data_IF_251628459018
#
_entry.id   IF_251628459018
#
_cell.length_a   1.000
_cell.length_b   1.000
_cell.length_c   1.000
_cell.angle_alpha   90.00
_cell.angle_beta   90.00
_cell.angle_gamma   90.00
#
_symmetry.space_group_name_H-M   'P 1'
#
loop_
_entity.id
_entity.type
_entity.pdbx_description
1 polymer ?
#
# COMPACT_ATOMS: atom_id res chain seq x y z
N UNK A 1 -9.84 -2.41 1.98
CA UNK A 1 -9.17 -3.18 3.31
C UNK A 1 -9.68 -2.53 4.95
N UNK A 2 -10.36 -1.03 4.81
CA UNK A 2 -10.77 -0.76 5.79
C UNK A 2 -12.25 -1.35 5.96
N UNK A 3 -13.42 -1.47 4.64
CA UNK A 3 -14.43 -1.87 4.83
C UNK A 3 -14.59 -3.32 4.85
N UNK A 4 -13.83 -4.48 4.39
CA UNK A 4 -13.19 -5.58 4.61
C UNK A 4 -13.09 -5.57 6.10
N UNK A 5 -12.34 -4.81 6.54
CA UNK A 5 -11.85 -5.55 8.43
C UNK A 5 -13.17 -4.55 8.87
N UNK A 6 -13.53 -4.00 8.34
CA UNK A 6 -14.84 -3.30 9.49
C UNK A 6 -15.66 -4.84 9.30
N UNK A 7 -16.20 -5.27 8.36
CA UNK A 7 -16.97 -6.63 8.02
C UNK A 7 -16.88 -7.84 9.17
N UNK A 8 -15.29 -8.25 8.81
CA UNK A 8 -14.66 -9.66 9.37
C UNK A 8 -15.17 -8.80 11.12
N UNK A 9 -14.80 -7.91 11.56
CA UNK A 9 -15.19 -7.41 13.13
C UNK A 9 -16.44 -7.73 13.55
N UNK A 10 -17.47 -7.00 12.61
CA UNK A 10 -18.61 -7.50 12.97
C UNK A 10 -19.19 -8.86 13.18
N UNK A 11 -18.78 -9.62 11.68
CA UNK A 11 -18.93 -10.99 12.24
C UNK A 11 -18.32 -11.64 13.32
N UNK A 12 -17.41 -11.19 13.78
CA UNK A 12 -16.28 -11.31 15.01
C UNK A 12 -17.09 -11.27 16.11
N UNK A 13 -17.98 -10.18 16.22
CA UNK A 13 -19.00 -9.96 17.36
C UNK A 13 -19.92 -10.53 17.50
N UNK A 14 -20.39 -11.48 16.43
CA UNK A 14 -21.24 -12.46 16.35
C UNK A 14 -20.66 -13.78 16.62
N UNK A 15 -19.63 -14.54 15.96
CA UNK A 15 -18.88 -15.46 16.48
C UNK A 15 -17.44 -14.91 16.38
N UNK A 16 -17.69 -15.10 17.81
CA UNK A 16 -15.58 -15.24 18.18
C UNK A 16 -14.33 -15.44 17.46
N UNK A 17 -13.43 -15.16 16.84
CA UNK A 17 -12.47 -15.72 16.34
C UNK A 17 -11.33 -15.75 17.45
N UNK A 18 -10.67 -17.29 17.50
CA UNK A 18 -9.86 -17.10 18.13
C UNK A 18 -8.81 -16.68 17.65
N UNK A 19 -8.22 -15.87 16.44
CA UNK A 19 -7.26 -15.36 15.94
C UNK A 19 -7.45 -14.41 15.08
N UNK A 20 -7.80 -12.92 15.11
CA UNK A 20 -8.94 -11.98 13.96
C UNK A 20 -7.52 -12.06 12.59
N UNK A 21 -8.21 -12.75 11.80
CA UNK A 21 -8.30 -13.19 10.12
C UNK A 21 -7.28 -12.28 9.23
N UNK A 22 -7.31 -10.43 10.29
CA UNK A 22 -6.97 -10.11 9.51
C UNK A 22 -5.46 -9.71 10.05
N UNK A 23 -4.41 -10.34 9.43
CA UNK A 23 -3.08 -10.24 10.10
C UNK A 23 -1.92 -8.80 10.33
N UNK A 24 -2.34 -7.93 9.05
CA UNK A 24 -1.90 -6.79 8.99
C UNK A 24 -2.44 -5.67 8.00
N UNK A 25 -1.87 -4.79 7.51
CA UNK A 25 -2.31 -3.58 6.76
C UNK A 25 -1.80 -3.86 5.72
N UNK A 26 -2.56 -3.35 4.27
CA UNK A 26 -2.44 -3.71 3.06
C UNK A 26 -2.70 -2.54 2.54
N UNK A 27 -1.99 -1.82 1.49
CA UNK A 27 -1.58 -0.54 0.76
C UNK A 27 -0.84 -1.03 -0.55
N UNK A 28 -1.51 -0.31 -1.70
CA UNK A 28 -0.77 0.20 -2.99
C UNK A 28 -1.59 1.42 -3.41
N UNK A 29 0.35 1.67 -4.46
CA UNK A 29 0.08 3.10 -4.79
C UNK A 29 0.99 2.76 -6.09
N UNK A 30 0.92 3.82 -6.93
CA UNK A 30 1.45 3.97 -8.12
C UNK A 30 2.64 5.19 -8.29
N UNK A 31 4.05 4.66 -8.58
CA UNK A 31 4.98 5.90 -8.38
C UNK A 31 5.40 5.69 -10.00
N UNK A 32 6.46 6.53 -10.41
CA UNK A 32 6.39 6.91 -11.96
C UNK A 32 7.40 7.59 -12.19
N UNK A 33 7.94 7.57 -13.21
CA UNK A 33 9.10 9.15 -13.66
C UNK A 33 8.54 9.85 -14.67
N UNK A 34 7.96 10.95 -14.70
CA UNK A 34 8.04 11.82 -15.98
C UNK A 34 8.86 12.54 -16.37
N UNK A 35 9.41 12.84 -17.45
CA UNK A 35 10.70 13.58 -18.21
C UNK A 35 10.22 15.32 -17.42
N UNK A 36 11.58 15.86 -17.04
CA UNK A 36 11.48 17.03 -16.90
C UNK A 36 10.99 17.19 -15.43
N UNK A 37 9.93 16.37 -14.72
CA UNK A 37 9.03 16.58 -13.43
C UNK A 37 10.22 15.60 -12.59
N UNK A 38 10.37 14.13 -12.77
CA UNK A 38 11.16 13.26 -12.21
C UNK A 38 10.11 12.42 -11.67
N UNK A 39 10.18 11.91 -10.35
CA UNK A 39 9.70 11.11 -9.52
C UNK A 39 8.59 11.35 -8.95
N UNK A 40 7.20 10.69 -9.27
CA UNK A 40 5.95 11.29 -8.93
C UNK A 40 5.30 9.77 -7.92
N UNK A 41 4.84 10.28 -7.24
CA UNK A 41 3.59 9.53 -6.20
C UNK A 41 2.17 9.81 -7.07
N UNK A 42 1.60 8.38 -6.41
CA UNK A 42 -0.07 8.48 -7.18
C UNK A 42 -0.37 9.22 -8.08
N UNK A 43 0.29 8.47 -9.16
CA UNK A 43 0.00 8.62 -10.92
C UNK A 43 -1.70 8.73 -11.07
N UNK A 44 -2.04 9.83 -11.91
CA UNK A 44 -3.36 10.59 -12.25
C UNK A 44 -3.43 9.78 -13.51
N UNK A 45 -4.39 9.55 -14.43
CA UNK A 45 -4.84 9.25 -15.64
C UNK A 45 -3.62 10.33 -16.73
N UNK A 46 -3.64 11.13 -16.49
CA UNK A 46 -3.02 12.26 -17.76
C UNK A 46 -1.25 11.91 -17.47
N UNK A 47 -0.48 11.89 -15.83
CA UNK A 47 0.33 11.70 -15.69
C UNK A 47 1.23 10.14 -16.07
N UNK A 48 0.27 9.17 -15.70
CA UNK A 48 0.62 7.91 -16.08
C UNK A 48 0.55 7.82 -17.40
N UNK A 49 -0.04 8.15 -18.49
CA UNK A 49 -0.12 8.52 -20.21
C UNK A 49 1.42 9.04 -20.28
N UNK A 50 1.82 9.84 -19.51
CA UNK A 50 2.94 10.96 -20.02
C UNK A 50 4.34 9.88 -19.05
N UNK A 51 3.73 9.23 -18.37
CA UNK A 51 5.21 8.76 -17.55
C UNK A 51 6.12 7.86 -18.56
N UNK A 52 7.35 8.17 -18.52
CA UNK A 52 8.00 7.03 -19.22
C UNK A 52 8.22 5.80 -18.55
N UNK A 53 8.17 5.74 -16.87
CA UNK A 53 8.45 4.33 -16.25
C UNK A 53 6.94 4.43 -15.42
N UNK A 54 6.48 3.39 -14.85
CA UNK A 54 5.17 3.06 -14.26
C UNK A 54 5.86 2.37 -13.24
N UNK A 55 5.13 2.16 -12.22
CA UNK A 55 5.24 1.57 -10.87
C UNK A 55 4.35 1.06 -10.03
N UNK A 56 4.08 -0.25 -9.65
CA UNK A 56 2.84 -0.43 -8.49
C UNK A 56 3.41 -1.09 -7.87
N UNK A 57 3.16 -0.67 -6.54
CA UNK A 57 3.84 -1.17 -5.51
C UNK A 57 2.56 -1.57 -4.02
N UNK A 58 2.81 -2.92 -4.52
CA UNK A 58 1.70 -3.15 -2.79
C UNK A 58 2.52 -3.28 -1.92
N UNK A 59 2.29 -3.18 -0.62
CA UNK A 59 3.47 -3.41 1.08
C UNK A 59 2.25 -3.71 1.73
N UNK A 60 2.61 -4.36 3.12
CA UNK A 60 2.27 -4.56 4.60
C UNK A 60 2.89 -3.45 4.92
N UNK A 61 1.76 -3.57 6.31
CA UNK A 61 2.23 -2.46 7.66
C UNK A 61 3.43 -2.40 7.98
N UNK A 62 4.00 -4.07 8.14
CA UNK A 62 5.37 -4.47 8.55
C UNK A 62 6.19 -3.93 7.63
N UNK A 63 6.17 -3.50 6.24
CA UNK A 63 7.27 -2.78 5.62
C UNK A 63 8.18 -3.61 4.45
N UNK A 64 6.75 -4.64 4.20
CA UNK A 64 7.01 -6.29 3.39
C UNK A 64 6.30 -6.05 2.03
N UNK A 65 7.13 -6.45 0.64
CA UNK A 65 6.56 -6.10 -0.41
C UNK A 65 5.63 -7.34 -0.73
N UNK A 66 4.31 -7.65 -1.11
CA UNK A 66 3.35 -8.40 -1.70
C UNK A 66 3.74 -8.30 -3.11
N UNK A 67 4.06 -7.08 -3.58
CA UNK A 67 3.72 -7.27 -5.38
C UNK A 67 4.93 -6.28 -5.34
N UNK A 68 5.05 -5.91 -6.70
CA UNK A 68 6.13 -4.89 -7.59
C UNK A 68 6.29 -5.09 -8.67
N UNK A 69 5.94 -4.35 -9.80
CA UNK A 69 5.97 -4.22 -10.90
C UNK A 69 6.11 -2.71 -11.65
N UNK A 70 7.35 -2.81 -12.12
CA UNK A 70 7.92 -1.68 -12.75
C UNK A 70 7.84 -2.28 -14.91
N UNK A 71 7.72 -1.03 -15.28
CA UNK A 71 7.78 -1.17 -16.92
C UNK A 71 8.52 0.29 -17.27
N UNK A 72 9.33 0.18 -17.90
CA UNK A 72 9.82 1.47 -18.58
C UNK A 72 9.19 0.89 -20.40
N UNK A 73 8.64 2.19 -20.61
CA UNK A 73 7.64 1.63 -22.12
C UNK A 73 8.97 2.57 -22.94
N UNK A 74 9.17 3.37 -23.28
CA UNK A 74 10.39 4.54 -23.54
C UNK A 74 11.20 4.78 -23.09
N UNK A 75 11.97 4.11 -21.95
CA UNK A 75 12.80 4.47 -21.39
C UNK A 75 13.16 3.17 -20.63
N UNK A 76 14.76 3.03 -20.20
CA UNK A 76 15.10 2.43 -19.35
C UNK A 76 14.73 2.54 -17.54
N UNK A 77 14.90 2.36 -16.97
CA UNK A 77 15.45 3.00 -15.21
C UNK A 77 16.31 2.52 -14.34
N UNK A 78 17.36 2.85 -14.19
CA UNK A 78 18.62 2.56 -13.33
C UNK A 78 18.05 2.26 -12.00
N UNK A 79 19.40 1.56 -10.91
CA UNK A 79 18.95 0.78 -9.77
C UNK A 79 18.97 2.05 -8.77
N UNK A 80 19.43 3.42 -9.02
CA UNK A 80 19.32 4.35 -8.60
C UNK A 80 17.78 5.16 -8.44
N UNK A 81 17.15 5.05 -9.77
CA UNK A 81 15.70 5.43 -10.10
C UNK A 81 14.97 4.41 -9.49
N UNK A 82 15.40 3.25 -9.26
CA UNK A 82 14.27 2.63 -8.92
C UNK A 82 13.95 2.66 -7.57
N UNK A 83 15.17 2.72 -6.26
CA UNK A 83 15.56 3.03 -5.27
C UNK A 83 14.39 4.42 -5.25
N UNK A 84 15.07 4.94 -5.68
CA UNK A 84 14.03 6.66 -5.41
C UNK A 84 12.92 6.16 -5.74
N UNK A 85 12.22 5.50 -6.60
CA UNK A 85 10.78 5.13 -6.67
C UNK A 85 10.32 4.22 -5.35
N UNK A 86 10.90 3.18 -4.86
CA UNK A 86 10.83 2.47 -3.84
C UNK A 86 10.72 3.11 -3.00
N UNK A 87 11.46 4.65 -2.65
CA UNK A 87 11.01 5.16 -1.50
C UNK A 87 10.33 6.14 -1.43
N UNK A 88 9.52 6.67 -2.76
CA UNK A 88 8.70 7.53 -2.54
C UNK A 88 7.27 6.39 -2.18
N UNK A 89 7.21 5.50 -2.86
CA UNK A 89 6.06 4.25 -2.86
C UNK A 89 5.83 4.41 -0.98
N UNK A 90 7.26 3.60 -0.48
CA UNK A 90 7.19 3.37 0.94
C UNK A 90 6.32 4.93 1.65
N UNK A 91 6.61 5.84 1.18
CA UNK A 91 5.96 7.11 1.80
C UNK A 91 4.91 7.27 1.61
N UNK A 92 3.93 6.76 0.28
CA UNK A 92 2.96 7.07 -0.06
C UNK A 92 2.44 5.96 0.46
N UNK A 93 2.44 4.64 0.80
CA UNK A 93 2.04 3.51 1.61
C UNK A 93 2.10 3.63 3.16
N UNK A 94 3.31 4.37 3.88
CA UNK A 94 2.97 4.67 4.81
C UNK A 94 1.73 5.82 5.35
N UNK A 95 1.52 6.90 4.62
CA UNK A 95 0.55 7.73 4.31
C UNK A 95 -0.98 6.77 3.88
N UNK A 96 -0.78 5.60 3.38
CA UNK A 96 -2.56 5.80 3.36
C UNK A 96 -2.39 4.68 4.61
N UNK A 97 -1.86 3.42 4.95
CA UNK A 97 -2.02 2.81 6.41
C UNK A 97 -2.11 3.89 7.52
N UNK A 98 -1.42 5.01 7.47
CA UNK A 98 -2.22 5.84 8.78
C UNK A 98 -3.81 6.42 8.33
N UNK A 99 -4.33 6.60 7.21
CA UNK A 99 -5.59 6.42 6.93
C UNK A 99 -6.42 5.75 7.21
N UNK A 100 -5.85 4.41 6.97
CA UNK A 100 -6.24 3.03 7.19
C UNK A 100 -6.83 3.19 8.94
N UNK A 101 -5.70 3.33 9.92
CA UNK A 101 -5.50 3.09 10.87
C UNK A 101 -6.59 4.11 12.11
N UNK A 102 -6.65 5.84 10.97
CA UNK A 102 -8.04 6.60 11.61
C UNK A 102 -9.05 6.33 11.07
N UNK A 103 -9.29 5.63 10.12
CA UNK A 103 -10.87 5.27 9.35
C UNK A 103 -11.41 3.68 10.56
N UNK A 104 -10.05 3.24 10.48
CA UNK A 104 -10.68 1.77 11.53
C UNK A 104 -11.08 2.19 13.29
N UNK A 105 -10.38 3.29 13.29
CA UNK A 105 -10.33 3.72 15.09
C UNK A 105 -9.61 3.08 15.78
N UNK A 106 -10.98 2.43 16.84
CA UNK A 106 -10.79 1.35 18.12
C UNK A 106 -10.56 0.02 17.10
N UNK A 107 -11.24 -0.45 16.36
CA UNK A 107 -11.03 -1.66 15.31
C UNK A 107 -9.30 -1.86 14.65
N UNK A 108 -8.73 -0.96 15.21
CA UNK A 108 -7.20 -0.88 14.43
C UNK A 108 -6.38 -1.78 15.19
N UNK A 109 -7.04 -1.70 16.59
CA UNK A 109 -5.99 -3.06 17.24
C UNK A 109 -6.13 -4.34 17.24
N UNK A 110 -7.73 -4.66 16.14
CA UNK A 110 -7.85 -5.72 15.84
C UNK A 110 -6.54 -6.68 14.87
N UNK A 111 -6.43 -5.70 13.84
CA UNK A 111 -5.57 -6.22 13.04
C UNK A 111 -3.80 -6.70 13.62
N UNK A 112 -3.68 -7.72 13.08
CA UNK A 112 -2.87 -8.70 13.47
C UNK A 112 -3.05 -9.18 15.23
N UNK A 113 -3.81 -8.83 15.60
CA UNK A 113 -4.16 -9.63 17.12
C UNK A 113 -4.20 -10.69 16.78
N UNK A 114 -3.92 -11.18 18.08
CA UNK A 114 -3.80 -13.07 18.02
C UNK A 114 -4.44 -13.22 20.29
N UNK A 115 -5.42 -14.26 19.78
CA UNK A 115 -5.33 -14.47 21.19
C UNK A 115 -4.20 -15.05 21.82
N UNK A 116 -4.41 -14.59 23.07
CA UNK A 116 -3.28 -14.94 23.85
C UNK A 116 -3.87 -15.99 24.49
N UNK A 117 -2.56 -17.17 24.83
CA UNK A 117 -2.67 -18.88 25.12
C UNK A 117 -2.21 -18.78 26.79
#
# INVERSE_FOLDING_TARGET
>A
FVAMTQAIAKLGAEKPFATFPVVDYLAATSVGMIDEIGAVLDLNYVEDVDAAVDMNIVMTGAGRFVELQGTGEEATFSRDELNELLALGEQGIAQLIDIQKEALGELATLVGAKEEA
#
